data_IF_341188759435
#
_entry.id   IF_341188759435
#
_cell.length_a   1.000
_cell.length_b   1.000
_cell.length_c   1.000
_cell.angle_alpha   90.00
_cell.angle_beta   90.00
_cell.angle_gamma   90.00
#
_symmetry.space_group_name_H-M   'P 1'
#
loop_
_entity.id
_entity.type
_entity.pdbx_description
1 polymer ?
#
# COMPACT_ATOMS: atom_id res chain seq x y z
N UNK A 1 17.07 8.81 -0.96
CA UNK A 1 16.22 8.87 -1.91
C UNK A 1 15.09 8.30 -2.42
N UNK A 2 13.96 9.21 -2.70
CA UNK A 2 12.53 8.53 -2.96
C UNK A 2 13.15 7.71 -3.89
N UNK A 3 12.61 6.35 -4.02
CA UNK A 3 12.54 5.60 -5.17
C UNK A 3 10.72 5.57 -5.73
N UNK A 4 10.41 5.77 -6.98
CA UNK A 4 8.89 5.62 -7.29
C UNK A 4 8.65 4.37 -7.92
N UNK A 5 7.94 3.50 -7.54
CA UNK A 5 7.29 2.42 -7.62
C UNK A 5 5.82 2.96 -8.80
N UNK A 6 5.38 1.23 -9.21
CA UNK A 6 4.07 1.45 -10.11
C UNK A 6 3.45 0.20 -9.25
N UNK A 7 2.16 0.40 -8.88
CA UNK A 7 1.58 -0.74 -8.26
C UNK A 7 0.64 -1.60 -9.68
N UNK A 8 0.62 -3.10 -9.38
CA UNK A 8 0.60 -3.87 -10.12
C UNK A 8 -1.37 -3.60 -10.61
N UNK A 9 -1.74 -3.21 -9.79
CA UNK A 9 -3.14 -2.64 -9.98
C UNK A 9 -4.01 -2.33 -11.30
N UNK A 10 -2.67 -1.23 -11.86
CA UNK A 10 -3.06 -0.52 -13.52
C UNK A 10 -2.91 -1.68 -14.05
N UNK A 11 -2.74 -3.40 -13.83
CA UNK A 11 -2.90 -4.13 -15.06
C UNK A 11 -3.48 -5.37 -14.68
N UNK A 12 -4.82 -5.02 -13.31
CA UNK A 12 -5.65 -5.91 -12.70
C UNK A 12 -6.30 -6.47 -13.56
N UNK A 13 -6.59 -5.95 -14.85
CA UNK A 13 -7.51 -7.18 -15.84
C UNK A 13 -6.72 -7.83 -17.12
N UNK A 14 -5.45 -6.74 -16.82
CA UNK A 14 -4.51 -7.56 -17.73
C UNK A 14 -4.40 -9.18 -18.13
N UNK A 15 -3.68 -9.30 -19.07
CA UNK A 15 -3.18 -11.08 -18.96
C UNK A 15 -1.45 -10.95 -18.65
N UNK A 16 -1.33 -12.15 -18.48
CA UNK A 16 0.37 -12.09 -18.04
C UNK A 16 0.84 -11.71 -19.33
N UNK A 17 0.93 -11.60 -20.29
CA UNK A 17 1.77 -11.07 -21.00
C UNK A 17 1.44 -9.93 -21.69
N UNK A 18 0.36 -8.77 -21.62
CA UNK A 18 -0.30 -8.09 -21.61
C UNK A 18 0.70 -6.93 -19.98
N UNK A 19 0.55 -7.05 -18.85
CA UNK A 19 1.24 -7.21 -18.41
C UNK A 19 2.89 -6.73 -18.24
N UNK A 20 3.20 -8.37 -19.00
CA UNK A 20 4.67 -7.82 -18.99
C UNK A 20 5.42 -6.87 -20.00
N UNK A 21 4.29 -7.00 -21.46
CA UNK A 21 4.67 -6.40 -22.53
C UNK A 21 4.82 -5.01 -22.20
N UNK A 22 3.80 -4.82 -21.18
CA UNK A 22 3.60 -3.00 -20.98
C UNK A 22 4.89 -2.44 -19.67
N UNK A 23 5.59 -3.29 -18.67
CA UNK A 23 6.34 -3.36 -17.71
C UNK A 23 7.79 -3.37 -18.89
N UNK A 24 7.82 -3.97 -19.32
CA UNK A 24 9.37 -4.43 -20.53
C UNK A 24 9.09 -2.89 -21.30
N UNK A 25 8.27 -2.82 -22.21
CA UNK A 25 8.21 -1.28 -23.46
C UNK A 25 8.35 0.36 -22.19
N UNK A 26 8.33 0.18 -21.46
CA UNK A 26 8.10 1.78 -20.41
C UNK A 26 9.35 1.19 -19.22
N UNK A 27 10.21 0.41 -19.47
CA UNK A 27 11.34 0.12 -18.20
C UNK A 27 10.75 0.22 -16.90
N UNK A 28 9.90 -0.26 -16.74
CA UNK A 28 9.20 -0.24 -15.34
C UNK A 28 9.74 -1.44 -14.53
N UNK A 29 10.45 -0.89 -13.21
CA UNK A 29 11.31 -1.74 -12.42
C UNK A 29 11.25 -2.04 -11.26
N UNK A 30 10.58 -0.85 -10.45
CA UNK A 30 10.21 -1.16 -9.60
C UNK A 30 8.69 -1.06 -9.18
N UNK A 31 8.47 -2.11 -8.61
CA UNK A 31 6.87 -3.15 -8.57
C UNK A 31 6.47 -3.25 -7.35
N UNK A 32 5.33 -2.36 -6.63
CA UNK A 32 4.41 -2.98 -6.31
C UNK A 32 3.41 -4.11 -6.66
N UNK A 33 3.64 -5.30 -6.11
CA UNK A 33 2.48 -6.30 -6.54
C UNK A 33 1.64 -6.68 -5.43
N UNK A 34 0.14 -6.78 -5.74
CA UNK A 34 -0.90 -7.25 -4.93
C UNK A 34 -0.88 -8.79 -4.57
N UNK A 35 -1.21 -9.16 -3.69
CA UNK A 35 -1.35 -10.30 -3.21
C UNK A 35 -2.82 -11.11 -2.44
N UNK A 36 -3.14 -11.60 -3.63
CA UNK A 36 -4.59 -11.40 -3.34
C UNK A 36 -5.50 -13.25 -3.96
N UNK A 37 -4.90 -14.35 -2.69
CA UNK A 37 -5.43 -15.27 -2.43
C UNK A 37 -6.95 -16.32 -2.98
N UNK A 38 -8.03 -15.10 -2.56
CA UNK A 38 -9.55 -15.44 -3.12
C UNK A 38 -9.56 -15.52 -4.72
N UNK A 39 -8.05 -14.48 -5.39
CA UNK A 39 -8.18 -14.69 -7.08
C UNK A 39 -7.42 -15.54 -7.46
N UNK A 40 -8.04 -17.00 -7.92
CA UNK A 40 -7.19 -17.62 -8.34
C UNK A 40 -6.02 -16.96 -9.85
N UNK A 41 -7.21 -16.36 -10.82
CA UNK A 41 -6.55 -16.37 -11.85
C UNK A 41 -5.24 -15.12 -11.85
N UNK A 42 -5.91 -14.09 -10.54
CA UNK A 42 -4.23 -13.20 -9.99
C UNK A 42 -3.25 -14.29 -9.45
N UNK A 43 -3.46 -14.77 -8.90
CA UNK A 43 -2.60 -15.58 -8.08
C UNK A 43 -1.51 -16.15 -9.00
N UNK A 44 -2.04 -16.89 -9.93
CA UNK A 44 -1.27 -17.69 -11.23
C UNK A 44 -0.68 -16.46 -12.00
N UNK A 45 -1.45 -15.15 -12.01
CA UNK A 45 -0.91 -14.55 -12.76
C UNK A 45 1.01 -13.87 -12.29
N UNK A 46 0.65 -13.53 -11.30
CA UNK A 46 1.72 -13.21 -10.02
C UNK A 46 2.74 -13.89 -9.83
N UNK A 47 2.63 -15.18 -9.78
CA UNK A 47 3.25 -16.38 -9.22
C UNK A 47 3.83 -16.00 -10.58
N UNK A 48 3.63 -16.36 -11.81
CA UNK A 48 4.02 -16.58 -13.32
C UNK A 48 5.43 -15.19 -13.57
N UNK A 49 4.81 -13.92 -13.22
CA UNK A 49 5.32 -12.93 -12.95
C UNK A 49 6.43 -12.86 -12.12
N UNK A 50 6.33 -13.47 -10.92
CA UNK A 50 7.76 -13.40 -10.01
C UNK A 50 8.60 -14.57 -10.53
N UNK A 51 8.23 -15.23 -11.21
CA UNK A 51 9.20 -16.56 -11.71
C UNK A 51 9.71 -16.28 -12.91
N UNK A 52 9.22 -14.83 -13.68
CA UNK A 52 9.75 -15.09 -14.93
C UNK A 52 10.33 -13.48 -15.49
N UNK A 53 9.90 -12.46 -14.27
CA UNK A 53 10.37 -11.19 -14.94
C UNK A 53 11.07 -10.79 -14.31
N UNK A 54 12.48 -9.96 -14.46
CA UNK A 54 13.34 -9.25 -13.75
C UNK A 54 12.95 -7.92 -13.05
N UNK A 55 12.92 -8.17 -11.57
CA UNK A 55 11.97 -6.70 -10.80
C UNK A 55 13.80 -6.11 -10.24
N UNK A 56 13.51 -4.86 -10.48
CA UNK A 56 15.00 -4.14 -9.59
C UNK A 56 14.48 -4.12 -8.32
N UNK A 57 13.73 -3.59 -7.69
CA UNK A 57 12.97 -3.22 -6.15
C UNK A 57 11.50 -3.78 -6.45
N UNK A 58 10.77 -4.43 -5.48
CA UNK A 58 9.80 -4.74 -4.64
C UNK A 58 8.64 -4.54 -3.82
N UNK A 59 8.22 -4.46 -3.83
CA UNK A 59 7.40 -3.92 -2.28
C UNK A 59 5.81 -5.49 -2.49
N UNK A 60 5.24 -5.62 -1.95
CA UNK A 60 3.89 -6.15 -1.90
C UNK A 60 2.93 -5.84 -1.36
N UNK A 61 1.89 -5.41 -1.52
CA UNK A 61 0.45 -5.60 -0.63
C UNK A 61 -0.12 -6.77 -0.18
N UNK A 62 -0.62 -6.68 0.83
CA UNK A 62 -0.90 -8.45 1.48
C UNK A 62 -2.51 -8.46 1.24
N UNK A 63 -3.20 -9.43 1.19
CA UNK A 63 -4.68 -9.31 1.34
C UNK A 63 -5.41 -8.66 1.60
N UNK A 64 -6.67 -8.02 1.02
CA UNK A 64 -7.29 -6.99 1.94
C UNK A 64 -8.18 -7.05 1.84
N UNK A 65 -9.12 -7.78 0.97
CA UNK A 65 -10.56 -7.88 0.22
C UNK A 65 -11.08 -8.23 1.70
N UNK A 66 -10.77 -9.31 2.40
CA UNK A 66 -11.18 -9.61 3.38
C UNK A 66 -10.58 -9.92 4.79
N UNK A 67 -9.47 -9.22 4.91
CA UNK A 67 -8.51 -8.96 5.80
C UNK A 67 -9.58 -7.86 7.11
N UNK A 68 -9.84 -8.02 7.93
CA UNK A 68 -10.35 -7.29 8.63
C UNK A 68 -9.99 -7.96 10.22
N UNK A 69 -9.22 -6.91 10.80
CA UNK A 69 -9.17 -7.28 12.79
C UNK A 69 -10.17 -7.28 13.50
N UNK A 70 -11.77 -7.46 13.00
CA UNK A 70 -12.65 -7.44 14.08
C UNK A 70 -13.78 -8.78 13.38
N UNK A 71 -13.35 -9.22 12.73
CA UNK A 71 -13.71 -10.37 11.88
C UNK A 71 -14.02 -11.35 13.47
N UNK A 72 -14.76 -12.75 13.14
CA UNK A 72 -15.23 -13.95 13.72
C UNK A 72 -13.86 -14.73 13.99
N UNK A 73 -13.61 -15.36 15.68
CA UNK A 73 -11.92 -16.29 15.60
C UNK A 73 -11.83 -17.40 14.71
N UNK A 74 -12.96 -18.01 14.13
CA UNK A 74 -12.65 -18.62 12.91
C UNK A 74 -12.48 -18.13 11.70
N UNK A 75 -12.59 -17.17 10.86
CA UNK A 75 -12.20 -16.48 10.23
C UNK A 75 -10.52 -15.75 10.06
N UNK A 76 -10.82 -15.01 11.60
CA UNK A 76 -9.21 -14.87 11.63
C UNK A 76 -8.40 -15.76 11.98
N UNK A 77 -8.39 -16.80 11.69
CA UNK A 77 -7.38 -18.22 11.75
C UNK A 77 -6.63 -18.27 10.16
N UNK A 78 -8.25 -18.42 9.19
CA UNK A 78 -7.75 -18.29 8.36
C UNK A 78 -7.22 -17.40 7.22
N UNK A 79 -7.55 -15.82 7.72
CA UNK A 79 -6.78 -14.89 7.28
C UNK A 79 -5.70 -14.82 7.47
N UNK A 80 -5.00 -15.20 8.96
CA UNK A 80 -3.56 -15.09 9.56
C UNK A 80 -3.06 -16.03 9.07
N UNK A 81 -3.55 -17.44 8.22
CA UNK A 81 -2.55 -18.16 7.26
C UNK A 81 -2.11 -17.59 6.02
N UNK A 82 -3.37 -16.80 5.62
CA UNK A 82 -2.56 -16.04 4.37
C UNK A 82 -1.89 -14.85 4.29
N UNK A 83 -2.06 -14.25 6.13
CA UNK A 83 -0.92 -13.35 6.25
C UNK A 83 0.26 -14.03 5.70
N UNK A 84 0.32 -15.44 6.87
CA UNK A 84 1.87 -15.73 6.43
C UNK A 84 2.47 -16.27 5.55
N UNK A 85 1.07 -16.64 4.65
CA UNK A 85 1.82 -16.68 3.43
C UNK A 85 2.43 -15.64 2.36
N UNK A 86 1.35 -14.45 2.59
CA UNK A 86 2.30 -13.39 1.95
C UNK A 86 3.56 -12.65 2.72
N UNK A 87 3.95 -12.78 3.85
CA UNK A 87 5.08 -12.85 4.77
C UNK A 87 6.41 -14.04 4.05
N UNK A 88 5.54 -15.20 3.70
CA UNK A 88 6.67 -16.16 3.39
C UNK A 88 7.37 -15.53 1.46
N UNK A 89 5.70 -15.40 0.71
CA UNK A 89 6.42 -14.77 -0.77
C UNK A 89 6.78 -13.63 -0.31
N UNK A 90 6.46 -12.48 0.36
CA UNK A 90 7.67 -11.29 0.92
C UNK A 90 9.24 -11.42 1.36
N UNK A 91 9.29 -12.17 1.75
CA UNK A 91 11.07 -12.96 1.99
C UNK A 91 11.27 -13.72 1.16
N UNK A 92 10.52 -14.41 0.49
CA UNK A 92 10.99 -15.50 -0.91
C UNK A 92 11.66 -14.33 -1.93
N UNK A 93 11.05 -13.56 -2.26
CA UNK A 93 11.30 -12.86 -3.25
C UNK A 93 12.24 -11.31 -2.92
N UNK A 94 12.37 -11.25 -1.60
CA UNK A 94 12.74 -10.35 -1.18
C UNK A 94 12.20 -8.71 -1.06
N UNK A 95 10.78 -8.90 -0.75
CA UNK A 95 9.97 -7.82 -0.78
C UNK A 95 11.04 -6.69 0.51
N UNK A 96 10.59 -5.60 0.46
CA UNK A 96 11.34 -4.19 0.82
C UNK A 96 10.40 -4.20 2.27
N UNK A 97 9.22 -4.34 1.95
CA UNK A 97 7.79 -4.53 3.00
C UNK A 97 6.99 -5.13 2.51
N UNK A 98 5.85 -5.40 3.02
CA UNK A 98 4.51 -6.11 3.10
C UNK A 98 3.38 -4.87 3.68
N UNK A 99 2.67 -4.70 2.44
CA UNK A 99 1.44 -3.18 3.40
C UNK A 99 0.40 -4.36 3.58
N UNK A 100 -0.11 -3.61 4.60
CA UNK A 100 -1.42 -4.82 5.51
C UNK A 100 -2.35 -3.22 6.20
N UNK A 101 -3.69 -4.16 4.89
CA UNK A 101 -4.55 -3.18 6.01
C UNK A 101 -5.27 -3.50 7.23
N UNK A 102 -6.13 -2.94 7.71
CA UNK A 102 -6.39 -3.37 9.07
C UNK A 102 -8.02 -3.81 9.27
N UNK A 103 -8.63 -3.20 8.14
CA UNK A 103 -9.71 -3.44 7.60
C UNK A 103 -10.09 -2.37 5.94
N UNK A 104 -11.00 -3.42 5.70
CA UNK A 104 -11.96 -2.84 4.47
C UNK A 104 -13.02 -2.30 4.70
N UNK A 105 -13.84 -2.88 5.93
CA UNK A 105 -15.30 -2.87 6.09
C UNK A 105 -15.54 -2.86 7.60
N UNK A 106 -16.26 -2.84 8.38
CA UNK A 106 -16.57 -3.02 9.70
C UNK A 106 -17.61 -4.04 10.32
N UNK A 107 -17.84 -5.26 9.77
CA UNK A 107 -18.70 -5.84 9.82
C UNK A 107 -19.49 -6.21 11.03
N UNK A 108 -18.77 -5.90 12.39
CA UNK A 108 -19.16 -6.39 13.71
C UNK A 108 -18.56 -4.83 15.12
N UNK A 109 -19.06 -5.11 16.21
CA UNK A 109 -18.91 -4.07 16.72
C UNK A 109 -17.53 -4.47 17.20
N UNK A 110 -16.80 -3.28 17.91
CA UNK A 110 -15.26 -3.49 17.70
C UNK A 110 -15.18 -3.64 19.04
N UNK A 111 -14.15 -4.60 19.33
CA UNK A 111 -13.94 -5.51 20.50
C UNK A 111 -12.38 -5.45 20.50
N UNK A 112 -11.91 -4.10 21.14
CA UNK A 112 -10.59 -3.38 21.39
C UNK A 112 -9.71 -4.47 22.19
N UNK A 113 -10.07 -5.37 22.60
CA UNK A 113 -8.99 -6.60 23.08
C UNK A 113 -9.05 -7.78 22.12
N UNK A 114 -9.64 -8.20 21.25
CA UNK A 114 -9.76 -8.51 20.12
C UNK A 114 -8.70 -8.28 19.40
N UNK A 115 -9.06 -6.88 19.49
CA UNK A 115 -7.84 -6.35 17.95
C UNK A 115 -6.66 -6.27 18.11
N UNK A 116 -6.37 -6.04 19.53
CA UNK A 116 -5.18 -5.81 20.31
C UNK A 116 -4.83 -7.02 20.48
N UNK A 117 -4.53 -8.41 20.27
CA UNK A 117 -4.26 -9.57 20.53
C UNK A 117 -3.70 -9.90 19.25
N UNK A 118 -4.64 -9.65 17.93
CA UNK A 118 -4.61 -10.01 16.80
C UNK A 118 -3.56 -9.18 16.23
N UNK A 119 -3.18 -7.70 16.76
CA UNK A 119 -2.04 -6.83 16.34
C UNK A 119 -0.66 -7.77 17.09
N UNK A 120 -1.07 -8.04 18.23
CA UNK A 120 0.35 -8.64 18.40
C UNK A 120 0.53 -9.56 17.97
N UNK A 121 -0.28 -10.78 17.41
CA UNK A 121 -0.04 -11.95 16.84
C UNK A 121 0.66 -11.50 15.43
N UNK A 122 0.38 -10.46 14.59
CA UNK A 122 1.00 -9.90 13.29
C UNK A 122 2.00 -9.14 13.60
N UNK A 123 2.49 -8.69 14.43
CA UNK A 123 3.97 -8.36 14.72
C UNK A 123 4.77 -9.28 15.07
N UNK A 124 4.62 -10.58 16.42
CA UNK A 124 5.22 -11.56 16.46
C UNK A 124 5.66 -12.38 14.82
N UNK A 125 4.72 -12.57 14.10
CA UNK A 125 4.65 -13.25 12.60
C UNK A 125 5.92 -12.14 11.67
N UNK A 126 5.83 -10.63 11.81
CA UNK A 126 7.02 -9.76 11.69
C UNK A 126 8.22 -9.91 11.79
N UNK A 127 8.47 -10.17 13.19
CA UNK A 127 9.61 -10.29 14.20
C UNK A 127 10.38 -11.43 13.45
N UNK A 128 9.74 -12.93 13.58
CA UNK A 128 9.82 -13.97 13.27
C UNK A 128 10.40 -14.27 12.26
N UNK A 129 10.19 -13.18 11.33
CA UNK A 129 10.16 -13.58 9.77
C UNK A 129 11.56 -12.63 9.39
N UNK A 130 11.35 -11.52 9.98
CA UNK A 130 12.16 -10.65 9.62
C UNK A 130 11.68 -9.78 8.65
N UNK A 131 10.43 -9.46 8.36
CA UNK A 131 9.50 -8.55 7.63
C UNK A 131 9.30 -7.45 8.36
N UNK A 132 9.06 -6.43 7.46
CA UNK A 132 8.57 -4.96 7.92
C UNK A 132 7.50 -4.97 7.03
N UNK A 133 6.39 -5.04 8.14
CA UNK A 133 4.97 -4.65 8.30
C UNK A 133 4.66 -3.32 8.19
N UNK A 134 4.01 -2.54 6.68
CA UNK A 134 3.62 -1.31 6.75
C UNK A 134 2.17 -0.99 6.72
N UNK A 135 2.04 -0.50 8.25
CA UNK A 135 0.13 -0.71 8.16
C UNK A 135 -0.02 0.74 7.03
N UNK A 136 -1.28 0.67 6.34
CA UNK A 136 -1.98 1.52 6.16
C UNK A 136 -2.83 2.51 6.19
N UNK A 137 -3.34 3.42 6.15
CA UNK A 137 -4.42 4.25 6.73
C UNK A 137 -5.42 3.92 6.21
N UNK A 138 -5.81 2.77 6.08
CA UNK A 138 -7.26 2.25 5.78
C UNK A 138 -8.56 2.98 6.12
N UNK A 139 -10.15 2.03 5.31
CA UNK A 139 -10.87 2.32 5.76
C UNK A 139 -11.84 3.98 5.72
N UNK A 140 -13.12 4.06 4.64
CA UNK A 140 -13.61 5.24 4.96
C UNK A 140 -14.63 5.47 5.64
N UNK A 141 -14.60 6.69 6.22
CA UNK A 141 -15.97 7.23 6.56
C UNK A 141 -16.32 6.34 8.21
N UNK A 142 -17.41 5.48 8.10
CA UNK A 142 -17.96 4.88 9.02
C UNK A 142 -17.05 3.62 8.99
N UNK A 143 -16.75 2.95 8.08
CA UNK A 143 -15.49 1.72 8.30
C UNK A 143 -14.10 1.88 8.46
N UNK A 144 -14.01 3.45 8.75
CA UNK A 144 -12.97 3.59 9.41
C UNK A 144 -12.68 2.75 11.16
N UNK A 145 -11.71 2.00 10.97
CA UNK A 145 -11.05 1.57 12.60
C UNK A 145 -9.97 2.13 13.63
N UNK A 146 -9.65 2.61 12.67
CA UNK A 146 -8.42 3.84 13.92
C UNK A 146 -8.73 5.22 12.79
N UNK A 147 -9.33 6.57 13.86
CA UNK A 147 -8.83 7.94 13.11
C UNK A 147 -7.59 8.06 13.56
N UNK A 148 -7.10 9.46 12.94
CA UNK A 148 -5.65 9.89 12.51
C UNK A 148 -5.01 9.84 13.91
N UNK A 149 -5.10 10.38 14.89
CA UNK A 149 -4.48 10.01 16.45
C UNK A 149 -4.51 8.80 16.46
N UNK A 150 -5.31 7.72 16.54
CA UNK A 150 -5.24 6.12 17.26
C UNK A 150 -4.65 5.59 16.08
N UNK A 151 -4.22 5.84 14.59
CA UNK A 151 -3.23 5.22 13.27
C UNK A 151 -2.24 5.60 14.20
N UNK A 152 -2.04 6.88 14.19
CA UNK A 152 -0.46 7.50 14.65
C UNK A 152 -0.14 6.58 16.31
N UNK A 153 -0.96 6.55 17.22
CA UNK A 153 -0.89 5.96 18.18
C UNK A 153 -0.55 4.31 17.96
N UNK A 154 -1.21 3.87 16.95
CA UNK A 154 -1.02 2.14 16.75
C UNK A 154 0.40 1.58 16.14
N UNK A 155 0.77 2.72 15.07
CA UNK A 155 2.24 2.80 15.05
C UNK A 155 3.33 2.99 15.56
N UNK A 156 3.26 3.61 16.74
CA UNK A 156 4.33 4.18 17.83
C UNK A 156 4.37 3.40 18.63
N UNK A 157 3.26 2.55 19.19
CA UNK A 157 3.11 1.68 20.06
C UNK A 157 3.40 0.33 19.64
N UNK A 158 3.44 0.17 18.85
CA UNK A 158 3.63 -1.62 18.15
C UNK A 158 4.84 -1.22 17.47
N UNK A 159 5.01 0.04 16.79
CA UNK A 159 6.67 -0.29 15.83
C UNK A 159 6.42 -0.65 14.52
N UNK A 160 5.04 -0.81 14.01
CA UNK A 160 4.85 -0.88 12.79
C UNK A 160 5.46 0.27 11.77
N UNK A 161 6.19 -0.28 10.84
CA UNK A 161 6.54 0.67 9.55
C UNK A 161 4.78 1.54 8.97
N UNK A 162 4.65 2.58 9.10
CA UNK A 162 3.62 3.30 8.07
C UNK A 162 3.41 3.33 7.09
N UNK A 163 2.60 3.17 5.71
CA UNK A 163 1.86 3.63 4.68
C UNK A 163 1.03 4.47 4.74
N UNK A 164 1.49 5.81 3.92
CA UNK A 164 0.36 6.66 3.93
C UNK A 164 -0.02 6.87 2.68
N UNK A 165 -1.56 6.52 2.86
CA UNK A 165 -2.40 6.31 0.96
C UNK A 165 -3.00 8.14 0.86
N UNK A 166 -2.80 8.51 0.02
CA UNK A 166 -3.14 9.67 0.14
C UNK A 166 -4.55 10.07 -0.11
N UNK A 167 -5.19 9.60 -0.80
CA UNK A 167 -6.27 9.30 -1.54
C UNK A 167 -7.41 8.92 0.00
N UNK A 168 -6.82 8.03 0.40
CA UNK A 168 -7.82 7.50 1.65
C UNK A 168 -7.49 8.69 2.88
N UNK A 169 -6.57 9.37 3.31
CA UNK A 169 -6.87 10.32 4.15
C UNK A 169 -7.42 11.48 3.39
N UNK A 170 -7.47 11.99 2.30
CA UNK A 170 -8.83 12.39 1.54
C UNK A 170 -9.72 12.38 1.50
N UNK A 171 -10.31 11.54 1.73
CA UNK A 171 -11.79 10.79 1.69
C UNK A 171 -12.25 10.87 3.59
N UNK A 172 -11.03 10.87 4.56
CA UNK A 172 -11.35 10.74 5.59
C UNK A 172 -11.12 12.18 6.37
N UNK A 173 -10.81 13.07 5.40
CA UNK A 173 -10.24 14.40 5.94
C UNK A 173 -8.94 14.75 6.84
N UNK A 174 -8.30 13.68 6.76
CA UNK A 174 -7.03 13.62 7.47
C UNK A 174 -5.79 14.54 7.27
N UNK A 175 -5.10 15.43 8.04
CA UNK A 175 -4.45 16.28 7.87
C UNK A 175 -2.48 15.04 7.43
N UNK A 176 -2.21 15.32 5.64
CA UNK A 176 -1.43 14.41 5.66
C UNK A 176 0.13 14.89 6.33
N UNK A 177 0.16 16.53 6.17
CA UNK A 177 1.25 17.20 7.18
C UNK A 177 1.70 16.74 8.63
N UNK A 178 0.30 16.60 9.34
CA UNK A 178 0.54 15.87 10.48
C UNK A 178 0.68 14.48 10.34
N UNK A 179 0.22 14.16 10.02
CA UNK A 179 1.15 12.39 9.82
C UNK A 179 2.21 12.12 9.21
N UNK A 180 2.93 13.56 8.51
CA UNK A 180 4.00 13.44 7.69
C UNK A 180 5.35 13.61 9.18
N UNK A 181 5.14 14.50 9.89
CA UNK A 181 5.51 15.29 10.77
C UNK A 181 5.49 14.24 11.91
N UNK A 182 4.39 13.70 12.67
CA UNK A 182 4.32 12.31 13.62
C UNK A 182 4.95 11.06 13.52
N UNK A 183 4.72 10.76 12.00
CA UNK A 183 5.28 9.68 11.79
C UNK A 183 6.96 9.44 11.16
N UNK A 184 7.57 10.73 10.30
CA UNK A 184 8.56 10.58 9.85
C UNK A 184 9.29 9.60 9.96
N UNK A 185 9.72 9.10 11.33
CA UNK A 185 10.66 8.20 11.20
C UNK A 185 10.04 6.27 11.18
N UNK A 186 8.84 6.23 11.13
CA UNK A 186 7.76 5.51 10.65
C UNK A 186 7.62 4.68 9.08
N UNK A 187 7.71 5.99 8.41
CA UNK A 187 7.34 6.25 6.80
C UNK A 187 8.34 5.33 6.37
N UNK A 188 7.82 4.34 5.85
CA UNK A 188 8.31 3.28 4.47
C UNK A 188 8.01 3.73 3.25
N UNK A 189 6.73 4.01 2.97
CA UNK A 189 6.29 4.69 1.81
C UNK A 189 5.01 5.31 1.56
N UNK A 190 4.62 5.79 0.68
CA UNK A 190 3.07 6.08 0.47
C UNK A 190 2.33 5.42 -1.26
N UNK A 191 1.03 5.33 -0.40
CA UNK A 191 0.44 5.13 -1.90
C UNK A 191 -0.09 6.57 -2.70
N UNK A 192 0.25 6.64 -3.60
CA UNK A 192 -0.21 8.16 -4.32
C UNK A 192 -1.05 8.08 -5.43
N UNK A 193 -2.08 8.11 -5.04
CA UNK A 193 -3.46 8.34 -6.14
C UNK A 193 -4.39 9.41 -5.18
N UNK A 194 -4.72 10.08 -6.35
CA UNK A 194 -6.01 11.05 -6.26
C UNK A 194 -7.45 10.48 -6.41
N UNK A 195 -8.18 11.63 -5.87
CA UNK A 195 -9.74 11.39 -5.95
C UNK A 195 -10.46 12.53 -6.15
N UNK A 196 -12.04 12.54 -6.39
CA UNK A 196 -12.97 13.45 -6.01
C UNK A 196 -13.05 14.01 -4.82
N UNK A 197 -13.04 13.40 -4.00
CA UNK A 197 -13.16 13.52 -2.37
C UNK A 197 -14.87 12.93 -1.97
N UNK A 198 -15.82 12.27 -3.25
CA UNK A 198 -16.28 11.52 -2.72
C UNK A 198 -16.08 9.82 -3.13
N UNK A 199 -15.11 9.39 -3.22
CA UNK A 199 -15.17 7.86 -3.56
C UNK A 199 -13.72 7.61 -3.62
N UNK A 200 -13.18 6.25 -3.46
CA UNK A 200 -11.80 5.90 -4.06
C UNK A 200 -11.84 5.62 -5.12
N UNK A 201 -11.40 6.50 -6.56
CA UNK A 201 -11.19 6.17 -7.67
C UNK A 201 -9.71 5.55 -8.13
N UNK A 202 -8.77 6.27 -7.22
CA UNK A 202 -7.39 5.75 -7.44
C UNK A 202 -7.04 5.94 -8.59
N UNK A 203 -6.91 7.82 -9.32
CA UNK A 203 -6.80 8.20 -10.61
C UNK A 203 -5.36 9.15 -9.98
N UNK A 204 -4.70 9.68 -10.93
CA UNK A 204 -3.98 10.12 -11.39
C UNK A 204 -3.56 11.60 -10.38
N UNK A 205 -2.31 11.07 -9.73
CA UNK A 205 -1.93 12.45 -8.56
C UNK A 205 -2.45 13.68 -8.80
N UNK A 206 -2.37 14.01 -10.11
CA UNK A 206 -2.65 15.44 -10.82
C UNK A 206 -4.25 15.49 -11.35
N UNK A 207 -5.40 14.11 -11.33
CA UNK A 207 -6.22 14.55 -11.80
C UNK A 207 -7.38 14.28 -10.17
N UNK A 208 -7.97 15.03 -9.49
CA UNK A 208 -8.72 15.21 -8.03
C UNK A 208 -8.39 16.72 -7.24
N UNK A 209 -8.87 16.03 -6.32
CA UNK A 209 -8.62 17.47 -5.27
C UNK A 209 -7.46 17.68 -4.45
N UNK A 210 -6.60 16.75 -4.48
CA UNK A 210 -5.22 17.34 -3.72
C UNK A 210 -4.50 18.06 -4.41
N UNK A 211 -4.03 18.88 -3.51
CA UNK A 211 -3.05 19.78 -4.40
C UNK A 211 -1.58 18.98 -3.88
N UNK A 212 -1.02 18.00 -5.00
CA UNK A 212 -0.18 17.08 -4.67
C UNK A 212 1.11 17.81 -5.23
N UNK A 213 1.71 18.91 -5.62
CA UNK A 213 2.68 19.81 -5.06
C UNK A 213 3.08 19.65 -4.02
N UNK A 214 2.16 20.57 -3.02
CA UNK A 214 2.63 20.80 -1.60
C UNK A 214 2.62 19.51 -0.37
N UNK A 215 2.24 18.11 -1.26
CA UNK A 215 2.59 17.02 -0.36
C UNK A 215 3.70 16.71 -1.02
N UNK A 216 4.10 16.50 -2.41
CA UNK A 216 5.31 16.21 -3.09
C UNK A 216 6.14 16.67 -1.82
N UNK A 217 6.39 17.70 -1.42
CA UNK A 217 7.72 19.30 -1.06
C UNK A 217 7.67 18.59 0.35
N UNK A 218 6.61 18.39 1.33
CA UNK A 218 6.54 17.70 2.17
C UNK A 218 7.27 16.08 2.63
N UNK A 219 7.05 15.57 1.39
CA UNK A 219 7.21 13.86 1.57
C UNK A 219 8.84 13.98 1.08
N UNK A 220 9.19 14.79 0.42
CA UNK A 220 10.82 15.18 -0.22
C UNK A 220 12.00 15.73 0.27
N UNK A 221 11.30 16.96 1.58
CA UNK A 221 11.68 17.78 2.59
C UNK A 221 11.82 16.54 3.93
N UNK A 222 11.02 15.65 4.81
CA UNK A 222 10.48 14.96 5.82
C UNK A 222 11.16 13.59 5.61
N UNK A 223 10.79 12.93 4.52
CA UNK A 223 11.00 11.17 4.25
C UNK A 223 11.18 11.28 2.78
N UNK A 224 12.73 11.68 2.64
CA UNK A 224 13.22 11.36 1.61
C UNK A 224 13.90 9.89 1.33
N UNK A 225 14.01 9.21 1.89
CA UNK A 225 14.01 7.82 1.74
C UNK A 225 12.65 6.51 1.73
N UNK A 226 11.25 6.99 1.94
CA UNK A 226 10.33 6.63 1.89
C UNK A 226 9.60 6.60 0.31
N UNK A 227 9.37 4.70 -0.06
CA UNK A 227 9.07 4.69 -1.35
C UNK A 227 7.35 5.56 -1.63
N UNK A 228 7.47 5.52 -2.98
CA UNK A 228 6.67 6.36 -3.83
C UNK A 228 6.10 5.35 -4.85
N UNK A 229 3.92 4.73 -4.50
CA UNK A 229 4.36 3.85 -5.31
C UNK A 229 2.89 4.65 -5.62
N UNK A 230 2.89 4.84 -7.49
CA UNK A 230 2.03 5.07 -8.05
C UNK A 230 0.53 4.07 -7.80
N UNK A 231 -0.28 3.95 -7.35
CA UNK A 231 -1.52 3.44 -6.99
C UNK A 231 -2.98 3.69 -7.57
N UNK A 232 -2.72 3.38 -9.42
CA UNK A 232 -3.94 3.40 -10.30
C UNK A 232 -4.77 2.56 -10.12
N UNK A 233 -5.61 2.60 -10.27
CA UNK A 233 -6.87 1.65 -10.62
C UNK A 233 -6.63 1.42 -12.00
N UNK A 234 -7.30 -0.31 -13.02
CA UNK A 234 -7.39 -0.34 -13.96
C UNK A 234 -8.42 0.51 -14.68
N UNK A 235 -9.24 1.23 -14.38
CA UNK A 235 -9.73 1.94 -15.25
C UNK A 235 -8.99 3.53 -15.78
N UNK A 236 -7.73 3.46 -14.71
CA UNK A 236 -7.15 5.07 -15.02
C UNK A 236 -6.10 4.81 -16.61
N UNK A 237 -6.22 5.52 -17.27
CA UNK A 237 -5.38 5.65 -18.80
C UNK A 237 -3.65 5.23 -18.11
N UNK A 238 -3.72 4.21 -18.64
CA UNK A 238 -1.68 4.27 -18.40
C UNK A 238 -0.92 4.82 -19.00
N UNK A 239 -1.58 5.72 -19.77
CA UNK A 239 -1.09 6.83 -20.39
C UNK A 239 -1.00 8.29 -19.63
N UNK A 240 -1.62 8.47 -18.53
CA UNK A 240 -1.71 8.73 -17.14
C UNK A 240 -0.45 8.35 -16.50
N UNK A 241 -0.42 7.75 -15.96
CA UNK A 241 0.41 6.92 -14.92
C UNK A 241 2.15 6.89 -15.44
N UNK A 242 2.39 6.85 -17.09
CA UNK A 242 3.62 6.86 -17.51
C UNK A 242 4.03 8.48 -17.77
N UNK A 243 3.35 9.23 -17.48
CA UNK A 243 3.39 10.65 -17.64
C UNK A 243 3.65 11.25 -16.06
N UNK A 244 2.85 11.02 -15.19
CA UNK A 244 3.02 11.19 -14.08
C UNK A 244 4.51 9.98 -13.43
N UNK A 245 4.64 9.26 -13.64
CA UNK A 245 5.79 8.46 -13.35
C UNK A 245 7.04 9.45 -13.67
N UNK A 246 7.15 9.84 -15.02
CA UNK A 246 8.32 10.81 -15.36
C UNK A 246 8.26 11.92 -14.59
N UNK A 247 7.42 12.78 -14.53
CA UNK A 247 6.98 14.03 -13.52
C UNK A 247 7.88 13.58 -12.24
N UNK A 248 7.75 12.38 -11.61
CA UNK A 248 7.87 12.04 -10.52
C UNK A 248 9.50 11.52 -10.18
N UNK A 249 9.88 11.07 -11.60
CA UNK A 249 11.67 11.05 -11.26
C UNK A 249 12.11 11.90 -12.12
N UNK A 250 11.72 13.03 -12.64
CA UNK A 250 12.14 14.06 -12.64
C UNK A 250 12.22 14.99 -11.44
N UNK A 251 11.30 15.17 -10.30
CA UNK A 251 11.79 15.85 -8.96
C UNK A 251 12.86 15.48 -8.54
N UNK A 252 13.09 13.93 -8.24
CA UNK A 252 14.18 13.51 -7.53
C UNK A 252 15.10 14.04 -8.19
N UNK A 253 15.64 14.27 -9.45
CA UNK A 253 16.55 14.40 -9.53
C UNK A 253 16.88 16.11 -9.26
N UNK A 254 16.12 17.01 -9.22
CA UNK A 254 16.29 18.32 -9.25
C UNK A 254 16.39 19.06 -8.12
N UNK A 255 16.78 17.98 -6.89
CA UNK A 255 16.28 18.57 -5.57
C UNK A 255 18.22 18.05 -4.68
N UNK A 256 18.86 17.90 -5.71
CA UNK A 256 20.13 17.83 -5.68
C UNK A 256 20.95 19.15 -5.74
#
# INVERSE_FOLDING_TARGET
MNKVYVSDLICAGDSYEDTINFFEKNRIKNIEFFIEFSDKKHTEKLNKILENYSVANISFHGPYRYFELTISENKWKEMLEDLKKAVDITKKYKGEFLVLHTNEVLESTIDKNIVEKRIKEIVKIAEEKSIKIAVENVGIGKNMLYNQEEYIELIKKYGFYSLIDTGHALLNNWNIKILIEMLKDYIIGYHLHNNNGEKDTHQSIFNGKFDFKEIMKNIYEKTPDANLVLEYSAVTPKSELLEDLKILNSFSRNIK
#
